data_IF_934295598322
#
_entry.id   IF_934295598322
#
_cell.length_a   1.000
_cell.length_b   1.000
_cell.length_c   1.000
_cell.angle_alpha   90.00
_cell.angle_beta   90.00
_cell.angle_gamma   90.00
#
_symmetry.space_group_name_H-M   'P 1'
#
loop_
_entity.id
_entity.type
_entity.pdbx_description
1 polymer ?
#
# COMPACT_ATOMS: atom_id res chain seq x y z
N UNK A 1 5.40 40.24 31.29
CA UNK A 1 4.14 39.88 31.13
C UNK A 1 4.13 39.72 29.51
N UNK A 2 4.90 40.35 28.68
CA UNK A 2 4.98 40.11 27.01
C UNK A 2 5.25 38.82 26.84
N UNK A 3 6.39 37.84 28.05
CA UNK A 3 6.70 36.94 27.25
C UNK A 3 5.20 35.42 27.34
N UNK A 4 4.56 35.86 28.07
CA UNK A 4 2.93 35.18 28.15
C UNK A 4 2.34 35.03 26.83
N UNK A 5 2.09 36.80 26.84
CA UNK A 5 1.70 36.50 25.18
C UNK A 5 2.22 35.96 24.41
N UNK A 6 3.31 36.24 24.30
CA UNK A 6 4.14 35.32 23.14
C UNK A 6 4.37 33.76 23.05
N UNK A 7 4.26 33.33 24.35
CA UNK A 7 3.84 31.63 24.20
C UNK A 7 2.32 31.07 24.21
N UNK A 8 1.22 31.87 24.51
CA UNK A 8 0.09 32.45 24.32
C UNK A 8 -0.42 31.47 22.51
N UNK A 9 0.60 32.46 21.68
CA UNK A 9 0.47 32.92 20.63
C UNK A 9 1.33 31.43 20.20
N UNK A 10 2.35 31.04 20.63
CA UNK A 10 3.13 30.18 19.88
C UNK A 10 2.88 28.88 20.06
N UNK A 11 1.96 28.72 21.40
CA UNK A 11 1.32 27.25 21.64
C UNK A 11 -0.43 27.30 20.74
N UNK A 12 -1.19 28.01 20.40
CA UNK A 12 -2.00 28.13 19.84
C UNK A 12 -1.96 27.74 18.12
N UNK A 13 -0.83 28.75 18.06
CA UNK A 13 -0.19 28.24 16.44
C UNK A 13 0.22 27.07 16.06
N UNK A 14 0.43 25.85 16.85
CA UNK A 14 1.45 24.74 16.99
C UNK A 14 0.36 24.14 17.36
N UNK A 15 -0.69 24.03 18.07
CA UNK A 15 -1.97 23.11 17.60
C UNK A 15 -3.19 23.22 16.76
N UNK A 16 -3.03 24.56 16.31
CA UNK A 16 -3.74 24.73 15.06
C UNK A 16 -2.92 24.22 13.83
N UNK A 17 -1.69 24.40 13.70
CA UNK A 17 -0.82 23.89 12.84
C UNK A 17 -0.73 22.44 12.49
N UNK A 18 -0.97 21.74 13.88
CA UNK A 18 -1.54 19.92 14.23
C UNK A 18 -2.77 19.86 13.71
N UNK A 19 -3.43 20.44 14.09
CA UNK A 19 -4.85 20.45 14.16
C UNK A 19 -5.17 20.02 11.90
N UNK A 20 -4.46 21.03 11.48
CA UNK A 20 -4.79 20.98 10.29
C UNK A 20 -3.78 20.39 9.58
N UNK A 21 -2.64 19.33 10.04
CA UNK A 21 -2.30 18.48 9.51
C UNK A 21 -2.77 17.44 9.56
N UNK A 22 -3.75 17.27 10.76
CA UNK A 22 -4.39 15.82 10.73
C UNK A 22 -5.87 16.42 10.12
N UNK A 23 -6.09 17.01 9.54
CA UNK A 23 -7.32 16.68 8.55
C UNK A 23 -6.53 16.42 7.24
N UNK A 24 -5.49 17.18 6.96
CA UNK A 24 -5.28 17.04 6.00
C UNK A 24 -4.68 15.38 5.74
N UNK A 25 -3.90 14.50 7.09
CA UNK A 25 -3.75 13.11 7.02
C UNK A 25 -4.75 12.22 6.69
N UNK A 26 -5.84 12.92 7.48
CA UNK A 26 -7.28 11.48 7.04
C UNK A 26 -7.96 12.41 6.29
N UNK A 27 -7.54 12.80 5.36
CA UNK A 27 -8.13 13.49 3.77
C UNK A 27 -7.53 12.44 2.57
N UNK A 28 -6.29 12.46 2.77
CA UNK A 28 -5.14 11.88 2.07
C UNK A 28 -5.69 10.53 1.64
N UNK A 29 -6.31 10.01 2.01
CA UNK A 29 -6.60 8.30 0.77
C UNK A 29 -5.94 7.40 2.08
N UNK A 30 -5.20 7.54 3.27
CA UNK A 30 -4.59 6.26 3.53
C UNK A 30 -5.40 5.38 3.80
N UNK A 31 -7.08 5.55 3.24
CA UNK A 31 -7.86 4.29 3.31
C UNK A 31 -8.39 3.75 2.33
N UNK A 32 -7.64 3.87 1.17
CA UNK A 32 -7.79 3.25 -0.05
C UNK A 32 -7.11 2.07 -0.17
N UNK A 33 -6.85 1.18 0.96
CA UNK A 33 -6.96 0.05 1.03
C UNK A 33 -7.45 -0.51 1.86
N UNK A 34 -8.70 -0.51 2.08
CA UNK A 34 -10.08 -1.41 2.06
C UNK A 34 -10.09 -2.96 2.33
N UNK A 35 -9.40 -3.23 1.46
CA UNK A 35 -9.76 -4.47 0.63
C UNK A 35 -8.26 -5.08 1.29
N UNK A 36 -8.61 -5.97 2.31
CA UNK A 36 -7.32 -6.75 3.43
C UNK A 36 -7.39 -8.45 2.20
N UNK A 37 -6.41 -8.72 1.77
CA UNK A 37 -5.33 -9.57 1.28
C UNK A 37 -6.17 -11.01 1.66
N UNK A 38 -6.48 -11.51 3.39
CA UNK A 38 -7.61 -11.92 3.56
C UNK A 38 -8.80 -12.28 3.09
N UNK A 39 -9.56 -11.10 2.62
CA UNK A 39 -10.50 -11.16 1.67
C UNK A 39 -10.67 -11.41 -0.13
N UNK A 40 -8.80 -10.95 -0.34
CA UNK A 40 -8.93 -11.24 -1.78
C UNK A 40 -8.66 -12.76 -2.46
N UNK A 41 -8.26 -13.27 -1.23
CA UNK A 41 -7.87 -14.87 -1.30
C UNK A 41 -9.41 -15.46 -1.55
N UNK A 42 -10.14 -15.36 -0.59
CA UNK A 42 -11.40 -15.90 -0.38
C UNK A 42 -12.25 -15.90 -2.15
N UNK A 43 -12.14 -15.14 -2.60
CA UNK A 43 -12.76 -14.40 -3.77
C UNK A 43 -12.01 -14.34 -5.09
N UNK A 44 -10.77 -14.31 -5.29
CA UNK A 44 -10.21 -14.56 -6.00
C UNK A 44 -10.04 -16.05 -6.34
N UNK A 45 -10.66 -16.67 -7.54
CA UNK A 45 -11.25 -17.73 -8.16
C UNK A 45 -9.45 -18.42 -8.37
N UNK A 46 -9.11 -19.96 -8.06
CA UNK A 46 -8.08 -20.15 -8.51
C UNK A 46 -7.89 -20.56 -9.99
N UNK A 47 -6.96 -20.08 -10.51
CA UNK A 47 -7.41 -19.67 -11.87
C UNK A 47 -7.03 -21.39 -12.36
N UNK A 48 -8.14 -21.60 -13.06
CA UNK A 48 -8.78 -23.30 -13.36
C UNK A 48 -7.16 -23.31 -14.42
N UNK A 49 -6.21 -24.21 -14.21
CA UNK A 49 -5.78 -24.93 -14.88
C UNK A 49 -5.02 -24.51 -16.06
N UNK A 50 -4.15 -24.02 -16.20
CA UNK A 50 -2.77 -24.07 -17.56
C UNK A 50 -1.63 -24.60 -17.02
N UNK A 51 -1.83 -26.08 -16.63
CA UNK A 51 -0.82 -26.73 -16.84
C UNK A 51 -0.32 -26.60 -18.19
N UNK A 52 0.38 -25.70 -18.52
CA UNK A 52 1.56 -25.69 -19.40
C UNK A 52 3.13 -26.18 -19.06
N UNK A 53 2.87 -27.59 -19.30
CA UNK A 53 3.89 -28.09 -19.89
C UNK A 53 4.89 -27.22 -20.12
N UNK A 54 5.87 -26.98 -19.26
CA UNK A 54 7.37 -26.52 -19.34
C UNK A 54 8.21 -27.86 -18.88
N UNK A 55 8.40 -28.86 -19.28
CA UNK A 55 8.93 -29.93 -20.04
C UNK A 55 9.51 -30.00 -20.65
N UNK A 56 10.56 -28.82 -20.77
CA UNK A 56 11.51 -28.83 -21.86
C UNK A 56 12.59 -29.58 -21.73
N UNK A 57 13.12 -30.96 -22.29
CA UNK A 57 13.64 -31.94 -21.83
C UNK A 57 14.08 -31.76 -23.81
N UNK A 58 15.18 -31.21 -24.10
CA UNK A 58 15.91 -31.32 -24.92
C UNK A 58 16.91 -31.85 -24.57
N UNK A 59 17.39 -33.24 -24.71
CA UNK A 59 18.03 -33.82 -24.96
C UNK A 59 17.69 -35.47 -25.59
N UNK A 60 17.50 -35.52 -26.38
CA UNK A 60 17.55 -37.21 -26.51
C UNK A 60 17.19 -36.91 -28.52
N UNK A 61 18.53 -37.24 -29.83
CA UNK A 61 17.70 -37.51 -31.01
C UNK A 61 17.11 -36.70 -31.98
N UNK A 62 17.76 -36.57 -33.26
CA UNK A 62 18.39 -37.17 -33.77
C UNK A 62 19.39 -36.63 -35.05
N UNK A 63 19.94 -36.98 -36.42
CA UNK A 63 21.25 -37.95 -36.76
C UNK A 63 21.70 -37.20 -37.45
N UNK A 64 23.25 -37.52 -37.77
CA UNK A 64 23.54 -37.35 -39.00
C UNK A 64 24.81 -35.94 -39.07
N UNK A 65 26.19 -36.11 -38.42
CA UNK A 65 27.15 -36.07 -39.74
C UNK A 65 28.09 -36.81 -38.76
#
# INVERSE_FOLDING_TARGET
>A
MKIIILLIILSLSVALLFLFAFFWAVGSGQYDDEVTPAIRILFDNPPTNKISQDEQHPDLDDPAE
#
